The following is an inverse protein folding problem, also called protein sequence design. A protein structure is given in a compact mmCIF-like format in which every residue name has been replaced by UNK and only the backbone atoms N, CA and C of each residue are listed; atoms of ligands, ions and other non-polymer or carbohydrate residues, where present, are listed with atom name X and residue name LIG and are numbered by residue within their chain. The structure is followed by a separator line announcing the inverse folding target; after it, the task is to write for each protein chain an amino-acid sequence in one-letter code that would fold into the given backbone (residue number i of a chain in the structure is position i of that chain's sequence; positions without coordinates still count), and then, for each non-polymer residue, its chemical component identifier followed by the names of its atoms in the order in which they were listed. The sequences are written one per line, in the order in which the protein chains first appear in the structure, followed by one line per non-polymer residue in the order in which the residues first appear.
data_IF_639019895950
#
_entry.id   IF_639019895950
#
_cell.length_a   1.000
_cell.length_b   1.000
_cell.length_c   1.000
_cell.angle_alpha   90.00
_cell.angle_beta   90.00
_cell.angle_gamma   90.00
#
_symmetry.space_group_name_H-M   'P 1'
#
loop_
_entity.id
_entity.type
_entity.pdbx_description
1 polymer ?
#
# COMPACT_ATOMS: atom_id res chain seq x y z
N UNK A 1 0.41 4.40 29.63
CA UNK A 1 1.28 5.42 29.34
C UNK A 1 2.36 4.96 28.34
N UNK A 2 2.98 5.51 27.20
CA UNK A 2 4.38 5.13 26.71
C UNK A 2 5.07 5.93 26.96
N UNK A 3 6.21 5.21 27.62
CA UNK A 3 7.36 6.26 27.89
C UNK A 3 8.11 7.06 26.54
N UNK A 4 8.19 8.11 27.06
CA UNK A 4 8.72 9.03 25.78
C UNK A 4 10.02 8.25 25.18
N UNK A 5 9.90 7.86 23.98
CA UNK A 5 10.99 7.31 23.42
C UNK A 5 11.51 8.77 22.63
N UNK A 6 13.11 9.32 23.17
CA UNK A 6 13.90 9.77 22.45
C UNK A 6 14.26 9.61 21.34
N UNK A 7 13.90 10.42 19.97
CA UNK A 7 14.36 9.91 18.74
C UNK A 7 15.46 11.04 18.17
N UNK A 8 16.85 10.05 17.86
CA UNK A 8 17.45 11.06 17.49
C UNK A 8 18.12 10.68 15.89
N UNK A 9 18.17 11.39 14.97
CA UNK A 9 18.76 11.61 13.81
C UNK A 9 19.87 11.25 13.28
N UNK A 10 20.14 10.09 12.97
CA UNK A 10 21.74 9.36 12.44
C UNK A 10 21.48 9.65 10.90
N UNK A 11 23.13 9.94 10.35
CA UNK A 11 23.44 9.22 9.08
C UNK A 11 24.14 7.90 8.98
N UNK A 12 23.51 7.18 8.16
CA UNK A 12 24.36 5.89 7.42
C UNK A 12 25.66 6.49 7.07
N UNK A 13 26.72 6.12 7.54
CA UNK A 13 28.02 6.14 7.26
C UNK A 13 28.67 5.05 6.09
N UNK A 14 28.07 4.07 6.11
CA UNK A 14 28.81 2.55 5.96
C UNK A 14 28.08 1.34 5.98
N UNK A 15 27.88 0.32 4.65
CA UNK A 15 27.00 -0.77 4.75
C UNK A 15 27.91 -1.64 4.28
N UNK A 16 28.40 -2.80 5.15
CA UNK A 16 29.41 -3.40 4.35
C UNK A 16 28.61 -5.08 3.93
N UNK A 17 29.14 -5.72 2.87
CA UNK A 17 28.83 -6.46 2.30
C UNK A 17 28.45 -7.58 2.70
N UNK A 18 28.50 -7.42 4.26
CA UNK A 18 27.29 -8.88 5.25
C UNK A 18 25.97 -7.80 5.98
N UNK A 19 26.07 -7.08 5.32
CA UNK A 19 25.11 -6.11 5.77
C UNK A 19 25.08 -5.21 7.21
N UNK A 20 26.37 -5.13 7.64
CA UNK A 20 26.95 -4.45 8.64
C UNK A 20 26.52 -3.27 8.55
N UNK A 21 25.68 -1.78 9.05
CA UNK A 21 25.59 -0.87 9.03
C UNK A 21 25.97 -0.12 10.07
N UNK A 22 26.77 0.87 9.58
CA UNK A 22 27.66 1.68 10.69
C UNK A 22 26.75 3.57 10.76
N UNK A 23 26.26 3.86 11.63
CA UNK A 23 25.65 4.83 11.77
C UNK A 23 26.23 5.90 12.83
N UNK A 24 26.12 7.21 12.29
CA UNK A 24 26.56 8.17 13.17
C UNK A 24 25.09 9.01 13.48
N UNK A 25 24.71 9.25 15.20
CA UNK A 25 24.20 9.94 15.19
C UNK A 25 24.66 10.99 16.39
N UNK A 26 24.38 12.49 16.22
CA UNK A 26 24.59 13.14 17.57
C UNK A 26 23.30 13.16 18.42
N UNK A 27 23.80 12.99 19.93
CA UNK A 27 22.72 13.11 21.08
C UNK A 27 23.40 13.85 22.04
N UNK A 28 22.14 14.76 22.57
CA UNK A 28 22.81 15.86 23.30
C UNK A 28 22.61 15.61 24.61
N UNK A 29 22.12 14.95 25.35
CA UNK A 29 22.08 14.30 26.39
C UNK A 29 23.30 13.11 26.39
N UNK A 30 24.02 12.80 25.87
CA UNK A 30 24.93 11.74 25.82
C UNK A 30 25.42 11.54 27.86
N UNK A 31 25.66 12.20 28.17
CA UNK A 31 25.74 11.43 29.41
C UNK A 31 24.90 10.57 30.38
N UNK A 32 23.46 10.98 30.08
CA UNK A 32 22.12 9.94 30.39
C UNK A 32 22.51 8.65 29.62
N UNK A 33 22.72 8.76 27.93
CA UNK A 33 22.93 7.34 28.41
C UNK A 33 24.01 6.74 28.51
N UNK A 34 25.50 7.11 28.73
CA UNK A 34 25.92 6.41 29.35
C UNK A 34 26.02 6.04 30.46
N UNK A 35 25.12 7.04 31.55
CA UNK A 35 24.71 6.09 32.98
C UNK A 35 24.10 5.41 33.02
N UNK A 36 22.83 5.41 32.14
CA UNK A 36 22.11 4.37 31.77
C UNK A 36 22.20 3.22 30.97
N UNK A 37 23.78 3.18 30.85
CA UNK A 37 23.98 1.55 30.29
C UNK A 37 23.19 1.72 28.86
N UNK A 38 22.75 1.96 28.19
CA UNK A 38 21.98 1.65 27.13
C UNK A 38 22.92 0.93 26.08
N UNK A 39 22.52 -0.12 25.39
CA UNK A 39 23.07 -1.40 24.40
C UNK A 39 22.45 -1.39 23.32
N UNK A 40 20.91 -1.21 23.48
CA UNK A 40 20.19 -1.80 22.39
C UNK A 40 19.56 -0.53 22.23
N UNK A 41 19.20 -0.23 20.38
CA UNK A 41 18.33 1.02 20.00
C UNK A 41 17.29 0.42 19.10
N UNK A 42 16.49 0.94 18.37
CA UNK A 42 15.43 0.75 17.57
C UNK A 42 16.12 1.92 16.59
N UNK A 43 16.15 1.56 15.21
CA UNK A 43 16.65 2.17 14.11
C UNK A 43 15.07 2.32 13.07
N UNK A 44 14.75 3.23 12.75
CA UNK A 44 13.87 3.34 11.58
C UNK A 44 14.71 4.06 10.70
N UNK A 45 14.49 3.38 9.19
CA UNK A 45 15.32 4.16 8.36
C UNK A 45 14.01 5.03 7.37
N UNK A 46 14.16 5.98 7.70
CA UNK A 46 13.68 7.27 6.45
C UNK A 46 13.93 7.24 4.90
N UNK A 47 13.00 6.91 4.31
CA UNK A 47 12.95 6.67 2.63
C UNK A 47 13.47 8.43 2.70
N UNK A 48 13.67 8.87 2.12
CA UNK A 48 14.30 10.44 1.67
C UNK A 48 13.73 10.51 -0.06
N UNK A 49 13.54 9.43 -1.23
CA UNK A 49 13.23 9.27 -2.07
C UNK A 49 11.75 10.12 -2.21
N UNK A 50 11.35 11.37 -3.18
CA UNK A 50 10.38 11.51 -3.25
C UNK A 50 9.49 10.80 -3.87
N UNK A 51 7.93 11.16 -3.34
CA UNK A 51 6.85 10.40 -4.10
C UNK A 51 6.57 10.44 -5.85
N UNK A 52 6.96 9.55 -6.89
CA UNK A 52 6.83 9.84 -8.41
C UNK A 52 5.87 10.08 -8.35
N UNK A 53 5.30 11.14 -9.60
CA UNK A 53 4.09 11.70 -10.17
C UNK A 53 3.13 10.64 -10.72
N UNK A 54 3.66 9.38 -10.71
CA UNK A 54 3.16 8.09 -11.44
C UNK A 54 2.11 7.69 -10.05
N UNK A 55 3.14 7.20 -9.16
CA UNK A 55 2.40 6.79 -7.53
C UNK A 55 1.45 7.77 -7.44
N UNK A 56 1.55 8.95 -7.23
CA UNK A 56 0.77 9.86 -6.33
C UNK A 56 -0.82 9.84 -7.48
N UNK A 57 -0.83 9.37 -9.41
CA UNK A 57 -2.15 9.70 -10.06
C UNK A 57 -2.69 8.14 -9.78
N UNK A 58 -1.86 7.23 -9.79
CA UNK A 58 -2.48 5.83 -8.71
C UNK A 58 -3.19 5.74 -7.90
N UNK A 59 -2.52 6.37 -6.97
CA UNK A 59 -3.31 7.06 -5.47
C UNK A 59 -4.79 7.50 -5.75
N UNK A 60 -4.72 8.41 -6.55
CA UNK A 60 -6.25 9.04 -6.79
C UNK A 60 -7.35 8.43 -7.50
N UNK A 61 -6.66 8.04 -8.64
CA UNK A 61 -7.07 7.18 -9.08
C UNK A 61 -8.20 6.03 -8.47
N UNK A 62 -7.42 5.38 -7.73
CA UNK A 62 -8.55 4.65 -6.59
C UNK A 62 -9.01 5.12 -5.79
N UNK A 63 -8.64 6.12 -5.10
CA UNK A 63 -9.32 7.31 -4.60
C UNK A 63 -10.99 7.18 -5.13
N UNK A 64 -10.67 7.82 -6.27
CA UNK A 64 -11.76 8.36 -7.24
C UNK A 64 -12.52 7.02 -7.71
N UNK A 65 -12.06 5.67 -7.68
CA UNK A 65 -12.98 4.66 -7.71
C UNK A 65 -14.00 4.29 -6.77
N UNK A 66 -13.45 3.87 -5.22
CA UNK A 66 -13.66 4.21 -4.32
C UNK A 66 -15.12 5.53 -3.86
N UNK A 67 -14.89 6.68 -4.56
CA UNK A 67 -16.05 7.73 -4.17
C UNK A 67 -16.87 7.88 -4.64
N UNK A 68 -16.76 7.08 -6.07
CA UNK A 68 -17.71 6.62 -7.04
C UNK A 68 -18.51 5.74 -6.79
N UNK A 69 -17.74 4.60 -5.82
CA UNK A 69 -18.65 3.49 -5.51
C UNK A 69 -19.62 3.89 -4.14
N UNK A 70 -18.86 4.82 -3.35
CA UNK A 70 -19.69 5.19 -2.19
C UNK A 70 -20.62 6.56 -2.47
N UNK A 71 -20.47 7.46 -3.10
CA UNK A 71 -21.29 8.65 -3.04
C UNK A 71 -22.07 8.90 -4.47
N UNK A 72 -22.79 10.02 -4.16
CA UNK A 72 -23.13 10.65 -5.67
C UNK A 72 -22.38 11.89 -6.15
N UNK A 73 -22.47 11.14 -7.28
CA UNK A 73 -21.26 12.15 -8.16
C UNK A 73 -21.79 13.04 -9.08
N UNK A 74 -23.28 13.60 -9.03
CA UNK A 74 -23.78 14.20 -9.87
C UNK A 74 -23.03 15.78 -10.06
N UNK A 75 -22.68 16.23 -9.61
CA UNK A 75 -22.03 17.65 -9.60
C UNK A 75 -20.26 17.40 -9.58
N UNK A 76 -19.87 18.62 -10.24
CA UNK A 76 -18.37 18.69 -10.08
C UNK A 76 -17.97 19.38 -8.55
N UNK A 77 -18.65 19.47 -7.99
CA UNK A 77 -17.96 20.37 -6.69
C UNK A 77 -18.69 19.08 -5.39
N UNK A 78 -19.57 18.39 -5.85
CA UNK A 78 -19.85 17.06 -4.90
C UNK A 78 -18.74 16.12 -5.54
N UNK A 79 -18.04 15.64 -6.53
CA UNK A 79 -17.09 14.89 -6.71
C UNK A 79 -15.67 15.32 -6.24
N UNK A 80 -15.62 16.60 -6.12
CA UNK A 80 -14.40 16.96 -5.44
C UNK A 80 -14.40 17.18 -4.13
N UNK A 81 -15.42 17.04 -3.50
CA UNK A 81 -15.44 16.99 -2.00
C UNK A 81 -15.62 15.88 -1.80
N UNK A 82 -16.53 14.44 -2.15
CA UNK A 82 -16.20 12.92 -1.79
C UNK A 82 -15.21 12.69 -1.85
N UNK A 83 -14.21 12.58 -3.09
CA UNK A 83 -13.17 12.26 -3.09
C UNK A 83 -12.44 13.05 -2.03
N UNK A 84 -12.05 14.26 -1.32
CA UNK A 84 -11.34 14.43 -0.82
C UNK A 84 -11.80 13.87 1.17
N UNK A 85 -13.32 14.08 1.17
CA UNK A 85 -13.66 12.69 2.48
C UNK A 85 -13.32 11.53 1.97
N UNK A 86 -13.43 10.54 1.12
CA UNK A 86 -12.72 8.92 1.10
C UNK A 86 -11.38 8.85 1.31
N UNK A 87 -10.45 9.84 0.47
CA UNK A 87 -8.87 10.26 0.96
C UNK A 87 -8.53 9.88 2.48
N UNK A 88 -9.16 11.23 2.75
CA UNK A 88 -9.00 11.30 4.26
C UNK A 88 -9.15 10.33 5.28
N UNK A 89 -10.24 9.90 5.27
CA UNK A 89 -11.24 8.43 5.51
C UNK A 89 -10.60 7.18 5.24
N UNK A 90 -9.44 6.93 4.12
CA UNK A 90 -8.69 5.94 4.08
C UNK A 90 -7.36 6.20 4.68
N UNK A 91 -7.17 7.32 4.29
CA UNK A 91 -5.93 7.61 5.36
C UNK A 91 -5.87 7.30 6.74
N UNK A 92 -6.93 7.68 7.75
CA UNK A 92 -7.37 7.52 8.78
C UNK A 92 -7.42 6.06 8.98
N UNK A 93 -8.18 5.52 7.99
CA UNK A 93 -8.51 3.56 7.85
C UNK A 93 -6.90 3.25 8.32
N UNK A 94 -5.97 3.62 7.20
CA UNK A 94 -4.62 2.45 7.03
C UNK A 94 -3.76 3.52 8.31
N UNK A 95 -3.86 4.67 8.45
CA UNK A 95 -2.73 4.91 10.13
C UNK A 95 -3.36 4.13 11.10
N UNK A 96 -4.50 4.11 11.59
CA UNK A 96 -5.37 2.87 12.62
C UNK A 96 -4.84 1.42 12.38
N UNK A 97 -5.06 0.97 11.33
CA UNK A 97 -5.45 -0.37 10.97
C UNK A 97 -4.12 -1.15 10.66
N UNK A 98 -3.05 -0.48 10.35
CA UNK A 98 -1.83 -0.96 9.52
C UNK A 98 -0.75 -0.32 10.11
N UNK A 99 -0.32 0.64 10.76
CA UNK A 99 0.25 1.51 12.06
C UNK A 99 0.34 1.52 12.63
N UNK A 100 -1.15 0.95 13.42
CA UNK A 100 -1.35 1.18 14.91
C UNK A 100 -1.27 2.82 15.42
N UNK A 101 -0.96 3.57 14.80
CA UNK A 101 -0.89 5.19 15.05
C UNK A 101 -2.20 6.18 15.68
N UNK A 102 -2.02 6.52 15.95
CA UNK A 102 -2.74 7.55 16.93
C UNK A 102 -3.12 8.75 15.69
N UNK A 103 -3.67 8.90 14.63
CA UNK A 103 -3.70 9.67 13.72
C UNK A 103 -4.24 11.00 14.26
N UNK A 104 -3.36 12.10 14.38
CA UNK A 104 -3.39 13.44 15.11
C UNK A 104 -2.74 14.01 13.54
N UNK A 105 -2.48 13.45 12.46
CA UNK A 105 -2.56 13.99 10.99
C UNK A 105 -2.08 13.56 10.03
N UNK A 106 -3.02 13.72 9.55
CA UNK A 106 -3.24 12.85 8.00
C UNK A 106 -2.18 13.16 7.21
N UNK A 107 -1.09 12.39 6.43
CA UNK A 107 -0.19 12.18 5.45
C UNK A 107 -0.54 13.39 4.22
N UNK A 108 -0.09 14.08 3.98
CA UNK A 108 -0.36 14.38 2.13
C UNK A 108 0.39 13.91 1.08
N UNK A 109 0.20 13.45 0.25
CA UNK A 109 0.39 12.90 -0.81
C UNK A 109 1.00 13.64 -1.75
N UNK A 110 1.58 14.77 -1.40
CA UNK A 110 2.38 15.76 -1.70
C UNK A 110 3.66 15.76 -1.34
N UNK A 111 4.26 15.66 -0.21
CA UNK A 111 5.45 15.55 -0.18
C UNK A 111 5.79 14.20 1.17
N UNK A 112 4.53 12.67 1.18
CA UNK A 112 5.03 11.70 1.61
C UNK A 112 5.69 11.18 1.29
N UNK A 113 6.73 10.41 1.90
CA UNK A 113 7.89 9.39 1.47
C UNK A 113 7.30 7.97 0.72
N UNK A 114 8.06 7.96 -0.05
CA UNK A 114 7.92 6.85 -1.38
C UNK A 114 6.97 5.37 -0.01
N UNK A 115 7.81 4.98 0.40
CA UNK A 115 7.89 3.87 1.45
C UNK A 115 6.26 3.66 2.00
N UNK A 116 5.76 4.78 2.61
CA UNK A 116 4.44 5.37 3.40
C UNK A 116 3.13 5.13 2.02
N UNK A 117 3.21 5.92 1.26
CA UNK A 117 2.49 5.63 -0.07
C UNK A 117 2.41 4.43 -0.92
N UNK A 118 3.97 3.86 -0.82
CA UNK A 118 3.63 2.52 -1.11
C UNK A 118 2.84 1.40 -0.54
N UNK A 119 3.00 1.47 0.72
CA UNK A 119 2.14 0.93 1.80
C UNK A 119 0.78 1.13 1.94
N UNK A 120 0.56 2.32 1.55
CA UNK A 120 -1.20 3.28 1.64
C UNK A 120 -1.91 2.73 0.11
N UNK A 121 -0.86 2.62 -1.08
CA UNK A 121 -1.38 1.97 -2.49
C UNK A 121 -1.57 0.66 -1.70
N UNK A 122 -0.97 -0.24 -1.48
CA UNK A 122 -1.37 -2.00 -0.90
C UNK A 122 -2.50 -1.65 -0.24
N UNK A 123 -2.73 -0.68 0.71
CA UNK A 123 -4.10 -0.81 1.27
C UNK A 123 -5.10 -0.49 0.86
N UNK A 124 -5.15 0.32 -0.26
CA UNK A 124 -5.89 0.53 -1.45
C UNK A 124 -6.64 -0.50 -1.77
N UNK A 125 -5.46 -0.79 -2.78
CA UNK A 125 -5.83 -2.30 -3.34
C UNK A 125 -6.74 -3.13 -2.82
N UNK A 126 -5.81 -3.57 -1.05
CA UNK A 126 -6.77 -4.47 -0.76
C UNK A 126 -8.50 -4.26 -0.80
N UNK A 127 -8.67 -2.98 0.13
CA UNK A 127 -9.65 -2.44 0.41
C UNK A 127 -11.01 -2.38 -0.40
N UNK A 128 -10.17 -1.71 -2.22
CA UNK A 128 -10.78 -2.45 -3.25
C UNK A 128 -11.16 -3.88 -3.37
N UNK A 129 -10.33 -4.74 -3.78
CA UNK A 129 -10.99 -5.74 -3.76
C UNK A 129 -11.75 -6.22 -2.79
N UNK A 130 -11.53 -6.03 -1.17
CA UNK A 130 -11.98 -6.91 -0.20
C UNK A 130 -13.52 -6.75 -0.08
N UNK A 131 -13.67 -5.02 -0.70
CA UNK A 131 -15.32 -4.89 -0.97
C UNK A 131 -16.09 -4.98 -2.67
N UNK A 132 -15.46 -5.57 -2.92
CA UNK A 132 -16.20 -6.04 -4.46
C UNK A 132 -16.36 -4.29 -5.61
N UNK A 133 -15.27 -3.71 -5.17
CA UNK A 133 -15.68 -2.01 -6.05
C UNK A 133 -15.19 -2.49 -7.33
N UNK A 134 -16.30 -1.90 -8.34
CA UNK A 134 -15.91 -2.37 -9.84
C UNK A 134 -14.96 -1.02 -9.60
N UNK A 135 -13.77 -1.23 -10.95
CA UNK A 135 -13.25 -0.20 -11.07
C UNK A 135 -13.02 -0.33 -12.74
N UNK A 136 -13.15 1.28 -12.84
CA UNK A 136 -13.22 1.31 -14.61
C UNK A 136 -12.00 0.55 -15.67
N UNK A 137 -10.40 0.49 -15.10
CA UNK A 137 -9.81 -0.20 -15.33
C UNK A 137 -9.83 -1.44 -14.95
N UNK A 138 -8.47 -2.27 -15.43
CA UNK A 138 -8.06 -3.49 -14.53
C UNK A 138 -6.95 -3.30 -13.47
N UNK A 139 -7.22 -3.50 -12.53
CA UNK A 139 -6.65 -3.50 -11.22
C UNK A 139 -5.01 -3.45 -10.98
N UNK A 140 -4.33 -4.60 -12.30
CA UNK A 140 -3.39 -4.45 -12.72
C UNK A 140 -2.39 -3.44 -13.62
N UNK A 141 -3.49 -2.42 -13.82
CA UNK A 141 -3.11 -0.54 -14.21
C UNK A 141 -2.50 0.15 -13.04
N UNK A 142 -3.36 -0.23 -12.05
CA UNK A 142 -3.04 0.90 -10.76
C UNK A 142 -2.04 0.01 -9.49
N UNK A 143 -1.31 -0.88 -9.87
CA UNK A 143 -0.65 -1.49 -9.28
C UNK A 143 0.71 -1.95 -10.07
N UNK A 144 1.67 -1.37 -8.78
CA UNK A 144 3.01 -1.81 -9.11
C UNK A 144 3.54 -2.84 -8.51
N UNK A 145 3.41 -2.91 -7.51
CA UNK A 145 3.49 -4.93 -7.14
C UNK A 145 2.20 -5.79 -7.25
N UNK A 146 2.19 -6.57 -8.47
CA UNK A 146 1.33 -7.51 -8.99
C UNK A 146 1.81 -8.56 -8.05
N UNK A 147 2.26 -9.23 -7.34
CA UNK A 147 2.34 -10.12 -6.24
C UNK A 147 1.13 -9.80 -5.31
N UNK A 148 1.52 -8.54 -4.77
CA UNK A 148 0.89 -8.18 -3.42
C UNK A 148 -0.84 -8.35 -3.82
N UNK A 149 -1.04 -7.70 -5.12
CA UNK A 149 -2.42 -7.67 -5.87
C UNK A 149 -2.67 -9.18 -6.17
N UNK A 150 -2.16 -10.08 -6.47
CA UNK A 150 -2.24 -11.40 -6.88
C UNK A 150 -2.97 -12.19 -5.30
N UNK A 151 -2.05 -12.28 -4.56
CA UNK A 151 -2.27 -12.55 -3.10
C UNK A 151 -3.16 -11.92 -2.73
N UNK A 152 -3.85 -10.82 -2.71
CA UNK A 152 -4.51 -10.08 -2.01
C UNK A 152 -6.06 -10.83 -3.09
N UNK A 153 -6.35 -10.72 -4.29
CA UNK A 153 -7.23 -11.55 -4.69
C UNK A 153 -7.40 -12.98 -4.56
N UNK A 154 -6.57 -13.89 -4.04
CA UNK A 154 -6.62 -15.42 -3.54
C UNK A 154 -7.12 -14.98 -2.43
N UNK A 155 -7.15 -14.24 -1.61
CA UNK A 155 -7.38 -14.37 -0.34
C UNK A 155 -8.89 -14.42 0.22
N UNK A 156 -8.91 -12.93 -1.18
CA UNK A 156 -10.69 -12.44 -1.41
C UNK A 156 -11.66 -13.66 -2.51
N UNK A 157 -10.77 -14.40 -2.93
CA UNK A 157 -11.46 -15.29 -4.16
C UNK A 157 -11.79 -14.86 -5.31
N UNK A 158 -11.15 -13.66 -5.64
CA UNK A 158 -11.65 -12.91 -7.14
C UNK A 158 -10.36 -13.15 -8.04
N UNK A 159 -10.51 -13.05 -9.25
CA UNK A 159 -10.34 -13.17 -10.43
C UNK A 159 -8.90 -11.72 -10.55
N UNK A 160 -7.82 -12.27 -10.72
CA UNK A 160 -6.36 -11.38 -10.57
C UNK A 160 -6.64 -10.39 -12.18
N UNK A 161 -7.43 -11.01 -12.76
CA UNK A 161 -8.01 -10.40 -14.68
C UNK A 161 -9.33 -9.68 -14.51
N UNK A 162 -10.18 -10.26 -14.23
CA UNK A 162 -11.25 -9.51 -14.49
C UNK A 162 -11.63 -8.85 -13.19
N UNK A 163 -11.66 -8.44 -11.84
CA UNK A 163 -11.64 -8.40 -10.45
C UNK A 163 -13.12 -9.09 -10.36
N UNK A 164 -13.54 -10.37 -10.65
CA UNK A 164 -15.32 -10.22 -10.02
C UNK A 164 -14.80 -12.00 -9.48
N UNK A 165 -15.72 -12.02 -8.83
CA UNK A 165 -15.69 -13.36 -7.73
C UNK A 165 -15.51 -14.33 -8.31
N UNK A 166 -14.09 -15.28 -8.33
CA UNK A 166 -13.53 -16.30 -8.68
C UNK A 166 -14.18 -17.15 -7.90
N UNK A 167 -15.52 -17.65 -8.62
CA UNK A 167 -15.94 -19.34 -8.34
C UNK A 167 -14.27 -20.41 -8.34
N UNK A 168 -14.49 -21.18 -7.81
CA UNK A 168 -13.40 -22.63 -8.01
C UNK A 168 -14.16 -23.13 -9.25
N UNK A 169 -14.20 -22.56 -10.85
CA UNK A 169 -14.43 -23.45 -11.86
C UNK A 169 -13.20 -24.49 -11.87
N UNK A 170 -14.05 -25.38 -11.76
CA UNK A 170 -12.42 -26.94 -12.93
C UNK A 170 -12.59 -26.30 -13.98
N UNK A 171 -11.33 -25.96 -14.31
CA UNK A 171 -11.05 -25.09 -15.64
C UNK A 171 -12.10 -26.15 -16.87
N UNK A 172 -12.56 -25.99 -17.82
CA UNK A 172 -12.98 -26.72 -18.68
C UNK A 172 -11.60 -27.67 -19.64
N UNK A 173 -11.63 -29.00 -19.62
CA UNK A 173 -10.16 -29.12 -20.17
C UNK A 173 -10.19 -29.11 -21.27
N UNK A 174 -9.95 -28.44 -22.46
CA UNK A 174 -9.98 -28.67 -23.71
C UNK A 174 -8.61 -29.44 -24.10
N UNK A 175 -8.68 -30.48 -24.97
CA UNK A 175 -7.88 -31.34 -25.32
C UNK A 175 -7.31 -32.58 -25.06
N UNK A 176 -6.40 -33.35 -25.66
CA UNK A 176 -6.08 -34.71 -25.08
C UNK A 176 -4.81 -34.52 -25.34
N UNK A 177 -3.76 -34.74 -24.29
CA UNK A 177 -2.58 -35.04 -23.89
C UNK A 177 -1.26 -33.99 -23.37
N UNK A 178 -0.55 -33.29 -23.71
CA UNK A 178 0.31 -32.49 -23.13
C UNK A 178 0.13 -30.85 -23.34
N UNK A 179 -1.08 -30.44 -23.89
CA UNK A 179 -1.64 -29.45 -24.54
C UNK A 179 -3.07 -29.51 -23.80
N UNK A 180 -3.30 -28.81 -22.57
CA UNK A 180 -4.28 -28.86 -21.89
C UNK A 180 -4.26 -27.09 -21.66
N UNK A 181 -5.40 -26.55 -22.33
CA UNK A 181 -6.05 -25.38 -22.69
C UNK A 181 -7.13 -24.67 -21.71
N UNK A 182 -7.05 -24.43 -20.23
CA UNK A 182 -7.96 -23.37 -19.82
C UNK A 182 -8.40 -22.32 -20.28
N UNK A 183 -9.66 -22.96 -20.40
CA UNK A 183 -10.57 -21.12 -20.59
C UNK A 183 -11.50 -20.46 -19.41
N UNK A 184 -10.65 -19.76 -18.77
CA UNK A 184 -11.06 -18.93 -17.53
C UNK A 184 -12.25 -17.79 -17.86
N UNK A 185 -11.74 -16.97 -19.10
CA UNK A 185 -12.12 -15.81 -19.20
C UNK A 185 -12.43 -15.87 -20.95
N UNK A 186 -13.78 -15.35 -21.64
CA UNK A 186 -14.11 -14.93 -22.90
C UNK A 186 -12.74 -14.26 -23.17
N UNK A 187 -12.26 -14.97 -24.42
CA UNK A 187 -11.31 -14.76 -25.26
C UNK A 187 -9.70 -14.60 -24.30
N UNK A 188 -9.44 -14.90 -23.49
CA UNK A 188 -8.05 -15.60 -22.77
C UNK A 188 -7.94 -16.95 -23.10
N UNK A 189 -7.05 -17.26 -23.27
CA UNK A 189 -6.35 -18.28 -23.22
C UNK A 189 -5.34 -18.23 -22.57
N UNK A 190 -4.99 -19.06 -21.27
CA UNK A 190 -4.20 -19.43 -20.27
C UNK A 190 -3.19 -20.87 -20.83
N UNK A 191 -1.83 -20.69 -20.80
CA UNK A 191 -1.70 -21.78 -21.23
C UNK A 191 -0.49 -22.23 -19.93
#
# INVERSE_FOLDING_TARGET
MKTPVDTVVGTIVDVDKRGTMTIKAHYDDWPTLVKRGYRECRIELIDSRPLSSKQRRMCWAMIGEIAEWQGDMRSATGRALVREFVNDARKLDFLISELGENADKLFSLSNAPMSLVAAYQRYLVRFIVSNDIPTKKPMLEYVDDVADYVYSCLIHKHCCICGRAADLHQGERVGSGLRRTEICHEGMEVL
#
